data_IF_839462494179
#
_entry.id   IF_839462494179
#
_cell.length_a   1.000
_cell.length_b   1.000
_cell.length_c   1.000
_cell.angle_alpha   90.00
_cell.angle_beta   90.00
_cell.angle_gamma   90.00
#
_symmetry.space_group_name_H-M   'P 1'
#
loop_
_entity.id
_entity.type
_entity.pdbx_description
1 polymer ?
#
# COMPACT_ATOMS: atom_id res chain seq x y z
N UNK A 1 8.84 -32.14 -36.93
CA UNK A 1 8.67 -31.59 -35.51
C UNK A 1 8.29 -30.57 -34.96
N UNK A 2 7.12 -30.49 -35.06
CA UNK A 2 5.82 -28.98 -34.38
C UNK A 2 6.01 -28.73 -32.74
N UNK A 3 6.87 -28.00 -32.22
CA UNK A 3 6.64 -27.43 -30.83
C UNK A 3 5.59 -26.70 -30.88
N UNK A 4 4.44 -27.35 -30.17
CA UNK A 4 3.27 -27.27 -29.53
C UNK A 4 3.55 -26.07 -27.95
N UNK A 5 2.70 -25.06 -28.38
CA UNK A 5 3.28 -23.83 -27.43
C UNK A 5 1.93 -24.57 -25.97
N UNK A 6 2.53 -24.99 -25.38
CA UNK A 6 2.00 -25.27 -23.55
C UNK A 6 1.02 -24.09 -23.36
N UNK A 7 -0.11 -23.40 -24.04
CA UNK A 7 -0.67 -22.76 -23.78
C UNK A 7 -1.34 -22.36 -22.20
N UNK A 8 -0.64 -23.47 -20.97
CA UNK A 8 -1.29 -23.26 -19.63
C UNK A 8 -0.88 -22.43 -18.71
N UNK A 9 -1.06 -21.15 -18.67
CA UNK A 9 -0.78 -19.65 -18.24
C UNK A 9 -2.20 -19.91 -16.99
N UNK A 10 -1.81 -20.42 -15.62
CA UNK A 10 -2.64 -19.98 -15.02
C UNK A 10 -4.02 -18.72 -14.81
N UNK A 11 -5.38 -19.68 -15.03
CA UNK A 11 -6.34 -18.03 -14.90
C UNK A 11 -5.79 -17.17 -14.37
N UNK A 12 -5.62 -16.93 -13.51
CA UNK A 12 -5.20 -15.92 -12.25
C UNK A 12 -4.18 -14.94 -13.17
N UNK A 13 -3.27 -15.52 -13.88
CA UNK A 13 -2.28 -14.65 -14.70
C UNK A 13 -2.73 -13.77 -15.56
N UNK A 14 -3.59 -14.72 -16.72
CA UNK A 14 -4.02 -13.52 -17.43
C UNK A 14 -5.28 -12.69 -17.25
N UNK A 15 -5.68 -12.92 -15.68
CA UNK A 15 -6.48 -11.58 -15.22
C UNK A 15 -5.53 -10.53 -14.62
N UNK A 16 -4.43 -11.17 -14.34
CA UNK A 16 -3.35 -9.68 -14.05
C UNK A 16 -2.92 -9.40 -15.16
N UNK A 17 -2.61 -9.90 -16.04
CA UNK A 17 -2.06 -9.23 -17.39
C UNK A 17 -2.76 -8.01 -17.62
N UNK A 18 -4.22 -8.91 -17.83
CA UNK A 18 -5.55 -7.63 -18.37
C UNK A 18 -5.84 -6.50 -18.04
N UNK A 19 -5.95 -6.94 -15.91
CA UNK A 19 -6.09 -5.48 -15.27
C UNK A 19 -4.87 -4.67 -15.30
N UNK A 20 -3.73 -4.83 -15.63
CA UNK A 20 -2.77 -4.04 -15.70
C UNK A 20 -2.72 -3.45 -17.23
N UNK A 21 -3.09 -3.43 -18.26
CA UNK A 21 -3.11 -2.82 -19.25
C UNK A 21 -3.49 -1.35 -19.40
N UNK A 22 -2.58 -1.16 -19.68
CA UNK A 22 -3.12 0.32 -19.57
C UNK A 22 -3.02 1.09 -21.19
N UNK A 23 -3.67 2.72 -21.26
CA UNK A 23 -3.37 3.26 -23.02
C UNK A 23 -2.29 3.12 -22.72
N UNK A 24 -1.53 3.53 -24.73
CA UNK A 24 -0.44 4.01 -24.88
C UNK A 24 -0.28 5.27 -23.83
N UNK A 25 0.72 5.58 -23.64
CA UNK A 25 1.88 6.96 -22.62
C UNK A 25 0.92 6.64 -21.37
N UNK A 26 0.44 5.53 -20.88
CA UNK A 26 -0.11 5.34 -19.39
C UNK A 26 0.22 4.37 -18.28
N UNK A 27 0.50 4.87 -17.51
CA UNK A 27 1.47 3.54 -16.34
C UNK A 27 0.43 2.33 -16.05
N UNK A 28 2.09 1.39 -16.01
CA UNK A 28 1.36 0.25 -14.99
C UNK A 28 1.67 0.65 -13.57
N UNK A 29 0.19 0.00 -12.77
CA UNK A 29 0.51 0.46 -11.04
C UNK A 29 0.06 -0.69 -10.73
N UNK A 30 0.88 -1.25 -9.56
CA UNK A 30 0.98 -2.23 -8.43
C UNK A 30 0.23 -1.18 -6.74
N UNK A 31 -0.88 -1.57 -6.57
CA UNK A 31 -1.59 -1.23 -5.55
C UNK A 31 -1.93 -1.97 -4.73
N UNK A 32 -0.86 -1.19 -3.27
CA UNK A 32 -1.24 -2.50 -2.39
C UNK A 32 -2.42 -2.13 -1.32
N UNK A 33 -2.55 -2.88 -0.48
CA UNK A 33 -3.75 -2.54 0.39
C UNK A 33 -5.34 -1.97 -0.55
N UNK A 34 -4.94 -2.22 -1.57
CA UNK A 34 -5.96 -2.04 -2.61
C UNK A 34 -7.89 -2.30 -2.81
N UNK A 35 -8.28 -3.17 -1.40
CA UNK A 35 -9.48 -3.18 -0.83
C UNK A 35 -9.59 -2.55 0.11
N UNK A 36 -8.64 -1.76 0.72
CA UNK A 36 -8.57 -0.32 1.57
C UNK A 36 -9.37 0.81 1.11
N UNK A 37 -9.53 1.25 2.54
CA UNK A 37 -10.29 2.68 2.15
C UNK A 37 -9.90 3.78 0.88
N UNK A 38 -8.55 3.93 1.32
CA UNK A 38 -7.80 4.45 0.42
C UNK A 38 -7.29 4.20 -1.28
N UNK A 39 -7.25 2.89 -0.76
CA UNK A 39 -6.90 1.74 -1.96
C UNK A 39 -7.83 1.92 -3.04
N UNK A 40 -8.71 1.41 -2.66
CA UNK A 40 -9.72 1.12 -3.59
C UNK A 40 -10.36 2.08 -4.56
N UNK A 41 -9.93 3.48 -3.80
CA UNK A 41 -10.19 5.06 -4.52
C UNK A 41 -9.23 5.32 -5.22
N UNK A 42 -8.25 4.92 -5.09
CA UNK A 42 -6.97 5.29 -5.78
C UNK A 42 -6.96 5.21 -7.04
N UNK A 43 -7.39 3.41 -7.03
CA UNK A 43 -7.25 2.41 -8.13
C UNK A 43 -8.35 2.43 -9.03
N UNK A 44 -9.52 2.53 -8.54
CA UNK A 44 -10.90 3.47 -9.20
C UNK A 44 -10.15 4.23 -10.06
N UNK A 45 -9.30 5.29 -9.04
CA UNK A 45 -9.06 6.26 -10.31
C UNK A 45 -8.04 6.37 -11.23
N UNK A 46 -6.93 5.76 -10.99
CA UNK A 46 -5.86 5.27 -11.57
C UNK A 46 -6.47 4.43 -13.02
N UNK A 47 -7.15 4.13 -12.42
CA UNK A 47 -7.90 2.90 -14.03
C UNK A 47 -8.93 3.48 -14.44
N UNK A 48 -9.83 4.70 -14.24
CA UNK A 48 -10.33 5.59 -14.82
C UNK A 48 -10.05 6.41 -15.64
N UNK A 49 -8.77 6.89 -15.58
CA UNK A 49 -7.89 7.88 -16.25
C UNK A 49 -7.03 7.21 -17.16
N UNK A 50 -7.22 5.79 -17.21
CA UNK A 50 -6.27 4.83 -18.61
C UNK A 50 -5.38 3.90 -17.85
N UNK A 51 -5.05 4.34 -16.94
CA UNK A 51 -3.95 3.31 -16.51
C UNK A 51 -3.86 1.75 -16.12
N UNK A 52 -2.91 0.77 -16.73
CA UNK A 52 -3.15 -0.58 -15.74
C UNK A 52 -3.03 -0.88 -14.27
N UNK A 53 -3.72 -1.32 -14.15
CA UNK A 53 -3.89 -1.44 -12.31
C UNK A 53 -3.90 -3.06 -11.65
N UNK A 54 -3.11 -3.53 -10.79
CA UNK A 54 -3.31 -4.49 -10.18
C UNK A 54 -3.16 -4.21 -8.57
N UNK A 55 -4.28 -4.72 -8.27
CA UNK A 55 -4.63 -4.68 -6.48
C UNK A 55 -3.77 -5.92 -5.74
N UNK A 56 -3.15 -5.28 -4.51
CA UNK A 56 -3.27 -6.26 -3.85
C UNK A 56 -3.42 -6.41 -2.33
N UNK A 57 -4.21 -7.43 -1.65
CA UNK A 57 -4.62 -7.24 -0.46
C UNK A 57 -4.98 -8.84 0.44
N UNK A 58 -4.72 -8.45 1.62
CA UNK A 58 -4.66 -9.97 2.46
C UNK A 58 -5.78 -9.95 3.02
N UNK A 59 -6.88 -9.10 2.96
CA UNK A 59 -8.52 -9.32 3.31
C UNK A 59 -8.35 -9.44 4.87
N UNK A 60 -7.17 -9.03 6.03
CA UNK A 60 -6.68 -9.52 7.23
C UNK A 60 -8.57 -8.99 8.08
N UNK A 61 -8.78 -9.32 9.17
CA UNK A 61 -9.97 -9.33 10.08
C UNK A 61 -9.84 -7.87 11.24
N UNK A 62 -8.81 -7.09 10.37
CA UNK A 62 -8.76 -5.67 11.36
C UNK A 62 -9.76 -5.11 11.70
N UNK A 63 -10.77 -5.14 10.49
CA UNK A 63 -12.13 -4.78 10.85
C UNK A 63 -13.11 -5.46 9.61
N UNK A 64 -14.19 -5.71 9.26
CA UNK A 64 -14.94 -6.05 8.74
C UNK A 64 -14.50 -6.96 7.80
N UNK A 65 -14.09 -7.89 7.28
CA UNK A 65 -13.87 -8.33 6.08
C UNK A 65 -15.04 -8.10 4.55
N UNK A 66 -16.02 -8.27 4.79
CA UNK A 66 -17.29 -7.97 4.15
C UNK A 66 -16.98 -6.71 3.44
N UNK A 67 -16.55 -5.68 3.75
CA UNK A 67 -16.13 -4.20 3.25
C UNK A 67 -14.98 -4.15 2.45
N UNK A 68 -14.37 -4.64 2.81
CA UNK A 68 -12.86 -5.18 1.60
C UNK A 68 -13.17 -5.56 0.42
N UNK A 69 -13.80 -7.17 0.72
CA UNK A 69 -14.85 -7.82 -0.54
C UNK A 69 -15.77 -7.13 -1.44
N UNK A 70 -16.52 -6.15 -0.81
CA UNK A 70 -17.83 -5.09 -1.46
C UNK A 70 -16.87 -4.58 -2.27
N UNK A 71 -15.83 -3.87 -1.48
CA UNK A 71 -14.69 -2.62 -2.39
C UNK A 71 -14.29 -3.61 -3.90
N UNK A 72 -13.63 -4.91 -3.30
CA UNK A 72 -13.12 -5.72 -4.24
C UNK A 72 -14.24 -5.68 -5.76
N UNK A 73 -15.30 -6.43 -5.34
CA UNK A 73 -16.37 -6.59 -6.54
C UNK A 73 -16.60 -5.22 -7.50
N UNK A 74 -16.73 -3.82 -6.64
CA UNK A 74 -16.61 -2.82 -7.33
C UNK A 74 -15.12 -2.29 -7.96
N UNK A 75 -14.04 -2.66 -7.45
CA UNK A 75 -13.00 -2.39 -8.38
C UNK A 75 -13.19 -3.34 -9.57
N UNK A 76 -13.34 -4.73 -9.61
CA UNK A 76 -13.60 -6.02 -10.54
C UNK A 76 -14.61 -5.07 -11.83
N UNK A 77 -15.34 -4.54 -11.49
CA UNK A 77 -16.79 -3.94 -12.08
C UNK A 77 -15.82 -2.90 -13.23
N UNK A 78 -14.79 -2.28 -12.29
CA UNK A 78 -13.86 -1.29 -13.07
C UNK A 78 -13.14 -2.31 -14.00
N UNK A 79 -12.63 -3.11 -13.74
CA UNK A 79 -11.61 -3.62 -14.73
C UNK A 79 -10.34 -3.94 -13.57
N UNK A 80 -10.22 -3.69 -12.46
CA UNK A 80 -9.31 -3.94 -11.82
C UNK A 80 -9.40 -5.17 -10.98
N UNK A 81 -8.59 -6.29 -11.20
CA UNK A 81 -8.22 -7.43 -10.22
C UNK A 81 -7.56 -7.38 -9.36
N UNK A 82 -8.04 -7.67 -8.05
CA UNK A 82 -7.17 -7.53 -6.98
C UNK A 82 -6.85 -9.00 -6.63
N UNK A 83 -5.46 -9.33 -6.15
CA UNK A 83 -5.06 -10.51 -5.73
C UNK A 83 -5.28 -10.81 -4.79
N UNK A 84 -5.77 -11.45 -3.93
CA UNK A 84 -5.67 -11.98 -2.69
C UNK A 84 -3.94 -12.61 -1.85
N UNK A 85 -3.28 -11.90 -1.27
CA UNK A 85 -2.12 -12.46 -0.73
C UNK A 85 -1.14 -10.96 0.04
N UNK A 86 -0.43 -12.24 0.81
CA UNK A 86 0.28 -11.16 2.11
C UNK A 86 1.71 -10.16 1.02
N UNK A 87 1.82 -9.29 1.89
CA UNK A 87 2.66 -7.99 1.01
C UNK A 87 3.96 -9.35 1.18
N UNK A 88 3.80 -9.52 2.54
CA UNK A 88 5.37 -10.37 2.85
C UNK A 88 5.19 -12.30 1.68
N UNK A 89 4.57 -12.08 1.08
CA UNK A 89 5.13 -13.21 0.74
C UNK A 89 5.40 -13.11 -1.06
N UNK A 90 7.18 -12.75 -0.65
CA UNK A 90 8.45 -12.59 -1.48
C UNK A 90 8.01 -13.63 -2.92
N UNK A 91 7.75 -14.62 -3.18
CA UNK A 91 7.79 -15.41 -4.24
C UNK A 91 6.34 -14.97 -5.00
N UNK A 92 5.47 -14.35 -4.61
CA UNK A 92 3.93 -14.06 -4.92
C UNK A 92 4.37 -12.59 -5.62
N UNK A 93 4.84 -12.01 -4.92
CA UNK A 93 5.20 -10.31 -5.46
C UNK A 93 6.49 -10.47 -6.71
N UNK A 94 7.55 -11.53 -6.53
CA UNK A 94 8.35 -11.98 -7.37
C UNK A 94 7.69 -12.50 -9.03
N UNK A 95 6.49 -12.90 -8.62
CA UNK A 95 5.85 -13.93 -9.54
C UNK A 95 5.04 -12.33 -10.15
N UNK A 96 4.26 -11.67 -9.84
CA UNK A 96 3.77 -10.58 -9.93
C UNK A 96 4.86 -9.41 -10.87
N UNK A 97 6.03 -8.96 -10.37
CA UNK A 97 6.87 -8.16 -11.62
C UNK A 97 7.53 -9.31 -13.01
N UNK A 98 7.38 -10.61 -12.49
CA UNK A 98 7.51 -11.40 -13.39
C UNK A 98 6.68 -11.28 -14.59
N UNK A 99 5.53 -11.27 -14.38
CA UNK A 99 4.39 -10.90 -15.39
C UNK A 99 4.04 -9.98 -15.89
N UNK A 100 4.23 -9.27 -15.24
CA UNK A 100 3.84 -7.22 -15.39
C UNK A 100 4.93 -6.44 -15.02
N UNK A 101 5.68 -6.10 -16.14
CA UNK A 101 6.36 -4.39 -15.64
C UNK A 101 5.41 -3.45 -15.09
N UNK A 102 5.42 -3.26 -14.25
CA UNK A 102 5.05 -2.58 -13.06
C UNK A 102 6.19 -1.04 -13.63
N UNK A 103 5.25 0.34 -14.13
CA UNK A 103 6.24 1.82 -14.03
C UNK A 103 6.33 2.28 -12.89
N UNK A 104 5.34 1.89 -11.60
CA UNK A 104 5.07 2.55 -10.35
C UNK A 104 4.23 1.52 -9.38
N UNK A 105 4.35 1.42 -8.36
CA UNK A 105 4.17 0.71 -6.68
C UNK A 105 3.31 2.06 -6.54
N UNK A 106 1.80 1.92 -5.59
CA UNK A 106 1.23 2.79 -5.07
C UNK A 106 1.15 1.70 -3.68
N UNK A 107 2.14 1.94 -2.54
CA UNK A 107 2.04 0.99 -1.42
C UNK A 107 1.24 1.78 -0.34
N UNK A 108 -0.06 1.28 0.06
CA UNK A 108 -1.13 1.80 1.10
C UNK A 108 -1.35 0.74 2.30
N UNK A 109 -0.94 -0.86 1.41
CA UNK A 109 -1.13 -1.62 2.65
C UNK A 109 -0.15 -1.41 4.04
N UNK A 110 -0.68 -1.12 5.17
CA UNK A 110 -0.17 -1.08 6.25
C UNK A 110 -1.54 -1.53 7.48
N UNK A 111 -0.93 -2.22 8.32
CA UNK A 111 -1.59 -2.19 9.93
C UNK A 111 -1.56 -0.77 10.38
N UNK A 112 -2.89 -0.14 10.39
CA UNK A 112 -3.55 1.71 10.66
C UNK A 112 -3.81 1.46 11.84
N UNK A 113 -3.80 2.12 12.39
CA UNK A 113 -4.57 2.98 14.27
C UNK A 113 -3.45 2.98 14.93
N UNK A 114 -3.54 3.65 15.75
CA UNK A 114 -2.59 4.23 17.43
C UNK A 114 -3.17 2.99 18.21
N UNK A 115 -4.40 3.25 18.70
CA UNK A 115 -4.81 1.76 19.45
C UNK A 115 -4.69 0.34 19.40
N UNK A 116 -4.49 -0.20 18.53
CA UNK A 116 -4.60 -1.08 17.90
C UNK A 116 -2.86 -1.94 18.39
N UNK A 117 -2.17 -0.85 18.29
CA UNK A 117 -0.66 -1.49 18.45
C UNK A 117 -0.43 -1.79 19.47
N UNK A 118 -1.27 -1.14 20.89
CA UNK A 118 -0.96 -1.76 21.83
C UNK A 118 -1.57 -3.51 22.57
N UNK A 119 -2.70 -3.91 21.39
CA UNK A 119 -3.02 -4.96 21.36
C UNK A 119 -2.43 -6.12 20.34
N UNK A 120 -1.83 -5.78 19.98
CA UNK A 120 -1.04 -6.88 18.70
C UNK A 120 -0.14 -6.24 17.71
N UNK A 121 1.01 -5.65 18.83
CA UNK A 121 2.02 -4.71 18.27
C UNK A 121 3.05 -5.77 17.18
N UNK A 122 2.98 -6.81 17.00
CA UNK A 122 3.20 -7.66 16.22
C UNK A 122 2.61 -7.71 14.69
N UNK A 123 1.64 -7.06 14.64
CA UNK A 123 0.70 -6.81 13.39
C UNK A 123 1.49 -5.92 12.48
N UNK A 124 1.90 -5.05 13.33
CA UNK A 124 2.75 -3.42 12.93
C UNK A 124 4.09 -3.71 11.90
N UNK A 125 4.77 -4.73 13.05
CA UNK A 125 6.29 -4.72 12.67
C UNK A 125 6.02 -5.51 10.79
N UNK A 126 4.90 -6.61 10.99
CA UNK A 126 4.75 -7.53 9.99
C UNK A 126 4.31 -6.71 8.76
N UNK A 127 3.24 -6.19 9.14
CA UNK A 127 3.33 -5.20 8.11
C UNK A 127 3.72 -4.22 7.47
N UNK A 128 3.91 -3.03 7.89
CA UNK A 128 4.14 -2.13 8.11
C UNK A 128 6.14 -1.80 7.82
N UNK A 129 6.87 -3.12 8.55
CA UNK A 129 8.39 -2.97 8.08
C UNK A 129 8.85 -4.13 7.33
N UNK A 130 8.63 -5.25 7.71
CA UNK A 130 8.77 -6.41 7.14
C UNK A 130 8.06 -6.35 5.45
N UNK A 131 6.86 -6.23 5.44
CA UNK A 131 6.20 -5.78 4.42
C UNK A 131 6.72 -4.70 3.20
N UNK A 132 7.61 -3.69 4.09
CA UNK A 132 7.55 -2.19 2.85
C UNK A 132 9.16 -2.84 2.39
N UNK A 133 9.82 -3.93 3.58
CA UNK A 133 11.12 -4.39 3.24
C UNK A 133 11.02 -5.27 1.67
N UNK A 134 10.17 -6.10 2.25
CA UNK A 134 9.97 -7.33 0.76
C UNK A 134 9.43 -6.45 -0.59
N UNK A 135 8.78 -5.35 -0.23
CA UNK A 135 8.30 -4.69 -1.59
C UNK A 135 9.20 -4.23 -1.87
N UNK A 136 10.41 -3.41 -1.35
CA UNK A 136 11.23 -2.67 -2.10
C UNK A 136 12.41 -3.81 -2.14
N UNK A 137 12.29 -4.51 -1.77
CA UNK A 137 13.21 -5.83 -2.41
C UNK A 137 12.75 -6.37 -4.10
N UNK A 138 11.30 -6.73 -3.97
CA UNK A 138 11.02 -6.73 -5.20
C UNK A 138 11.06 -5.52 -5.99
N UNK A 139 11.15 -4.39 -5.91
CA UNK A 139 11.08 -3.16 -6.88
C UNK A 139 12.35 -2.76 -7.15
N UNK A 140 13.67 -2.97 -6.24
CA UNK A 140 15.35 -3.12 -6.58
C UNK A 140 15.14 -4.34 -7.49
N UNK A 141 14.66 -5.61 -7.30
CA UNK A 141 15.24 -6.66 -8.30
C UNK A 141 14.65 -6.26 -10.23
N UNK A 142 13.36 -5.23 -9.68
CA UNK A 142 13.10 -5.42 -11.13
C UNK A 142 13.70 -4.02 -12.06
N UNK A 143 13.38 -4.78 -13.30
CA UNK A 143 13.96 -4.04 -14.82
C UNK A 143 13.20 -3.40 -15.57
N UNK A 144 12.72 -2.38 -15.85
CA UNK A 144 13.25 -1.07 -15.19
C UNK A 144 12.70 -1.09 -13.63
N UNK A 145 13.59 -0.51 -12.96
CA UNK A 145 12.45 -0.36 -11.82
C UNK A 145 11.60 0.63 -11.42
N UNK A 146 10.44 0.35 -10.89
CA UNK A 146 9.77 1.19 -10.64
C UNK A 146 9.72 2.24 -9.77
N UNK A 147 9.47 3.61 -9.76
CA UNK A 147 8.60 4.88 -9.28
C UNK A 147 7.66 4.05 -7.84
N UNK A 148 8.30 4.37 -7.12
CA UNK A 148 7.59 4.13 -5.88
C UNK A 148 6.83 5.13 -4.85
N UNK A 149 5.14 5.22 -4.48
CA UNK A 149 4.67 6.17 -3.93
C UNK A 149 4.60 5.39 -2.37
N UNK A 150 4.61 5.62 -1.47
CA UNK A 150 3.72 5.07 -0.17
C UNK A 150 3.53 6.16 0.69
N UNK A 151 2.69 5.57 1.41
CA UNK A 151 2.12 6.19 2.73
C UNK A 151 2.66 6.10 3.83
N UNK A 152 3.46 7.15 4.19
CA UNK A 152 3.74 7.54 5.49
C UNK A 152 2.31 8.04 6.10
N UNK A 153 2.68 8.90 7.45
CA UNK A 153 1.45 9.56 8.48
C UNK A 153 2.10 10.66 8.79
N UNK A 154 0.73 11.73 9.40
CA UNK A 154 1.45 12.90 10.03
C UNK A 154 1.58 12.66 11.09
N UNK A 155 1.05 11.52 11.89
CA UNK A 155 1.46 11.22 13.10
C UNK A 155 3.28 10.49 13.56
N UNK A 156 4.16 11.28 12.47
CA UNK A 156 5.34 11.37 12.42
C UNK A 156 5.80 12.60 13.18
N UNK A 157 5.37 13.36 13.23
CA UNK A 157 4.96 15.10 14.38
C UNK A 157 5.56 14.36 15.42
N UNK A 158 4.55 13.42 16.11
CA UNK A 158 4.59 12.75 17.66
C UNK A 158 4.20 13.95 18.65
N UNK A 159 5.28 13.92 19.63
CA UNK A 159 4.92 14.90 20.48
C UNK A 159 5.28 16.27 20.12
N UNK A 160 5.65 17.04 18.98
CA UNK A 160 5.88 17.88 18.73
C UNK A 160 4.84 18.83 18.94
N UNK A 161 5.01 20.18 19.68
CA UNK A 161 4.15 21.41 19.93
C UNK A 161 4.03 22.33 18.82
N UNK A 162 4.72 22.69 18.18
CA UNK A 162 4.90 23.42 16.95
C UNK A 162 4.24 23.56 15.99
N UNK A 163 3.16 24.22 15.53
CA UNK A 163 1.96 24.40 14.44
C UNK A 163 1.99 25.63 14.08
N UNK A 164 1.97 25.42 12.52
CA UNK A 164 1.30 24.08 11.74
C UNK A 164 2.70 23.30 11.42
N UNK A 165 2.55 21.62 11.59
CA UNK A 165 3.37 21.14 10.96
C UNK A 165 4.04 21.33 9.45
N UNK A 166 5.72 20.82 9.94
CA UNK A 166 6.03 21.31 8.30
C UNK A 166 7.08 20.17 8.24
N UNK A 167 7.30 19.45 6.82
CA UNK A 167 8.52 18.27 6.43
C UNK A 167 9.89 18.44 7.21
N UNK A 168 10.16 19.95 7.25
CA UNK A 168 11.41 20.10 7.98
C UNK A 168 11.76 20.10 9.39
N UNK A 169 10.57 19.63 10.51
CA UNK A 169 10.10 19.62 11.76
C UNK A 169 10.95 18.14 12.16
N UNK A 170 11.45 18.25 13.02
CA UNK A 170 11.79 16.85 14.07
C UNK A 170 11.03 15.88 13.91
N UNK A 171 11.33 14.83 13.93
CA UNK A 171 9.92 14.09 13.88
C UNK A 171 10.74 12.30 15.00
N UNK A 172 11.23 12.99 15.44
CA UNK A 172 12.35 11.54 16.42
C UNK A 172 11.37 11.14 17.48
N UNK A 173 10.15 11.71 18.12
CA UNK A 173 9.70 12.01 19.31
C UNK A 173 8.09 11.33 19.23
N UNK A 174 8.10 9.52 18.27
CA UNK A 174 6.33 9.53 18.05
C UNK A 174 6.13 8.74 19.63
N UNK A 175 4.78 9.36 19.69
CA UNK A 175 3.56 9.24 20.60
C UNK A 175 3.06 7.74 20.53
N UNK A 176 3.69 6.67 19.06
CA UNK A 176 3.10 5.74 19.61
C UNK A 176 4.04 4.77 18.49
N UNK A 177 4.08 2.96 18.67
CA UNK A 177 4.40 2.28 17.81
C UNK A 177 4.03 2.52 16.42
N UNK A 178 2.95 2.35 15.44
CA UNK A 178 1.91 3.00 14.32
C UNK A 178 3.11 4.49 14.01
N UNK A 179 3.29 5.56 14.79
CA UNK A 179 3.96 6.01 14.43
C UNK A 179 5.76 5.85 14.01
N UNK A 180 6.04 5.21 15.05
CA UNK A 180 7.29 4.56 15.11
C UNK A 180 7.64 3.94 13.73
N UNK A 181 6.72 2.91 13.16
CA UNK A 181 6.74 2.06 12.15
C UNK A 181 6.48 3.36 10.90
N UNK A 182 6.24 4.45 11.11
CA UNK A 182 6.03 5.25 9.88
C UNK A 182 7.06 5.69 9.47
N UNK A 183 7.58 6.55 10.54
CA UNK A 183 9.03 6.87 10.84
C UNK A 183 9.94 6.01 10.33
N UNK A 184 10.10 4.84 10.75
CA UNK A 184 11.27 4.04 10.47
C UNK A 184 10.99 3.59 9.37
N UNK A 185 9.76 3.51 8.15
CA UNK A 185 9.98 3.24 6.77
C UNK A 185 10.16 4.75 5.86
N UNK A 186 10.28 5.41 6.56
CA UNK A 186 11.06 6.82 6.23
C UNK A 186 12.46 6.82 5.89
N UNK A 187 13.36 6.24 7.19
CA UNK A 187 14.61 5.69 7.31
C UNK A 187 14.86 4.96 6.12
N UNK A 188 14.11 3.64 6.24
CA UNK A 188 14.71 2.83 5.43
C UNK A 188 14.49 3.09 3.80
N UNK A 189 13.03 4.12 3.36
CA UNK A 189 12.84 4.25 1.96
C UNK A 189 14.17 5.75 1.78
N UNK A 190 14.86 6.45 2.59
CA UNK A 190 16.01 7.01 2.20
C UNK A 190 17.04 6.04 2.21
N UNK A 191 17.67 5.25 3.08
CA UNK A 191 18.12 4.24 2.41
C UNK A 191 18.39 3.22 1.27
N UNK A 192 17.17 2.88 0.98
CA UNK A 192 16.94 2.21 -0.08
C UNK A 192 17.40 3.13 -1.06
N UNK A 193 16.86 4.40 -1.29
CA UNK A 193 17.00 5.39 -2.32
C UNK A 193 18.44 5.69 -2.51
N UNK A 194 19.72 5.77 -1.51
CA UNK A 194 20.44 6.14 -1.42
C UNK A 194 21.34 5.10 -2.05
N UNK A 195 21.29 3.93 -1.66
CA UNK A 195 22.17 2.58 -1.16
C UNK A 195 21.89 1.71 -2.98
N UNK A 196 20.30 1.72 -3.60
CA UNK A 196 20.31 1.26 -5.12
C UNK A 196 19.46 1.97 -5.79
N UNK A 197 18.66 3.33 -5.50
CA UNK A 197 19.00 4.15 -6.19
C UNK A 197 17.03 4.43 -6.80
N UNK A 198 16.21 3.72 -5.96
CA UNK A 198 14.70 3.45 -6.32
C UNK A 198 14.43 5.08 -6.10
N UNK A 199 13.53 5.32 -7.09
CA UNK A 199 12.89 6.23 -6.57
C UNK A 199 11.39 6.37 -6.01
N UNK A 200 11.95 6.54 -4.87
CA UNK A 200 10.72 6.96 -3.66
C UNK A 200 9.95 8.19 -3.17
N UNK A 201 8.51 8.03 -3.01
CA UNK A 201 7.98 9.50 -2.02
C UNK A 201 6.82 9.16 -1.43
N UNK A 202 7.32 9.75 0.01
CA UNK A 202 6.18 9.11 0.64
C UNK A 202 5.44 10.34 1.21
N UNK A 203 3.84 10.24 1.44
CA UNK A 203 3.11 11.17 1.79
C UNK A 203 2.76 11.00 3.23
N UNK A 204 3.15 11.99 3.92
CA UNK A 204 2.61 11.80 5.25
C UNK A 204 1.10 12.37 5.53
N UNK A 205 0.28 11.15 5.08
CA UNK A 205 -1.89 11.89 5.54
C UNK A 205 -1.65 11.99 6.29
N UNK A 206 -2.63 13.14 6.28
CA UNK A 206 -3.67 14.01 7.48
C UNK A 206 -4.49 13.12 7.49
N UNK A 207 -5.12 12.36 8.53
CA UNK A 207 -6.72 11.96 8.60
C UNK A 207 -7.54 13.26 9.57
N UNK A 208 -7.80 13.76 8.87
CA UNK A 208 -9.51 14.59 9.62
C UNK A 208 -10.39 13.46 9.61
N UNK A 209 -10.89 12.88 11.03
CA UNK A 209 -12.08 12.43 10.83
C UNK A 209 -13.37 13.36 10.13
N UNK A 210 -14.32 12.70 8.78
CA UNK A 210 -15.12 13.47 8.71
C UNK A 210 -16.24 14.43 9.99
N UNK A 211 -16.24 15.52 9.44
CA UNK A 211 -17.25 16.23 10.47
C UNK A 211 -18.41 15.67 10.87
N UNK A 212 -19.12 14.30 10.87
CA UNK A 212 -20.36 14.24 10.94
C UNK A 212 -20.07 12.67 12.13
N UNK A 213 -19.24 12.63 12.47
CA UNK A 213 -19.05 11.76 13.77
C UNK A 213 -19.40 12.76 15.12
N UNK A 214 -20.54 12.64 15.51
CA UNK A 214 -21.16 13.45 16.34
C UNK A 214 -20.34 13.46 17.54
N UNK A 215 -19.83 14.34 18.14
CA UNK A 215 -19.19 15.64 19.26
C UNK A 215 -19.82 14.85 20.79
N UNK A 216 -20.91 14.12 20.50
CA UNK A 216 -21.82 13.53 21.78
C UNK A 216 -21.81 12.63 22.38
N UNK A 217 -20.58 11.78 21.39
CA UNK A 217 -19.92 10.32 21.76
C UNK A 217 -18.58 10.16 22.11
N UNK A 218 -18.04 11.03 22.65
CA UNK A 218 -16.56 11.46 23.18
C UNK A 218 -16.82 12.04 24.14
N UNK A 219 -17.61 12.16 24.93
CA UNK A 219 -17.60 12.62 26.42
C UNK A 219 -17.76 11.40 27.58
N UNK A 220 -16.26 11.50 27.63
CA UNK A 220 -15.53 11.06 28.87
C UNK A 220 -16.20 10.24 29.97
N UNK A 221 -16.08 8.95 30.06
CA UNK A 221 -15.92 8.28 31.28
C UNK A 221 -14.73 8.55 31.48
N UNK A 222 -14.83 8.89 33.36
CA UNK A 222 -13.54 9.12 34.00
C UNK A 222 -13.33 8.19 35.06
N UNK A 223 -12.49 6.54 34.55
CA UNK A 223 -11.64 5.89 35.41
C UNK A 223 -10.83 5.05 34.21
#
# INVERSE_FOLDING_TARGET
>A
MKWGSSNNTPQWEKRVRLSARSRSGHLSVLVTGAAGFVGSHVSAALKRRGDGVVGLDNFNSYYDPSLKRARQKLLEQKGVFVIEGDINDEKLLKKLFDIVEFTHVMHLAAQAGVRYAMKNPGSYIHSNIAGLVTLFEACKSANPQPSIVWASSSSVYGLNSKVPFSEKDQTDQPASLYAATKKAGEEIAHTYNHIYGLSIVGFRIFFSLPMWINKSLIRTSPF
#
